data_IF_648105590733
#
_entry.id   IF_648105590733
#
_cell.length_a   1.000
_cell.length_b   1.000
_cell.length_c   1.000
_cell.angle_alpha   90.00
_cell.angle_beta   90.00
_cell.angle_gamma   90.00
#
_symmetry.space_group_name_H-M   'P 1'
#
loop_
_entity.id
_entity.type
_entity.pdbx_description
1 polymer ?
#
# COMPACT_ATOMS: atom_id res chain seq x y z
N UNK A 1 -14.27 8.76 14.38
CA UNK A 1 -12.86 8.10 13.87
C UNK A 1 -12.09 8.78 14.86
N UNK A 2 -11.60 7.44 14.98
CA UNK A 2 -10.84 7.53 16.52
C UNK A 2 -9.35 6.97 15.85
N UNK A 3 -8.14 8.16 16.17
CA UNK A 3 -6.61 7.88 15.33
C UNK A 3 -5.54 7.76 16.98
N UNK A 4 -5.34 6.89 17.05
CA UNK A 4 -4.61 6.17 17.74
C UNK A 4 -2.67 6.04 17.27
N UNK A 5 -2.07 6.88 18.08
CA UNK A 5 -0.47 7.21 17.20
C UNK A 5 0.14 6.74 18.64
N UNK A 6 0.97 5.43 17.96
CA UNK A 6 2.04 4.30 18.98
C UNK A 6 3.17 4.68 18.63
N UNK A 7 3.89 6.01 18.86
CA UNK A 7 5.39 5.54 18.05
C UNK A 7 6.16 4.83 18.90
N UNK A 8 5.98 4.04 19.81
CA UNK A 8 6.97 2.76 20.68
C UNK A 8 6.77 1.61 19.62
N UNK A 9 6.03 1.53 18.46
CA UNK A 9 6.33 0.18 17.81
C UNK A 9 7.13 0.38 17.41
N UNK A 10 7.84 -0.81 17.14
CA UNK A 10 9.40 -1.29 16.48
C UNK A 10 8.67 -1.20 14.81
N UNK A 11 9.96 -0.83 14.29
CA UNK A 11 9.97 0.11 13.29
C UNK A 11 9.76 -1.75 12.23
N UNK A 12 8.41 -1.60 11.24
CA UNK A 12 7.75 -2.25 10.66
C UNK A 12 9.00 -3.05 9.23
N UNK A 13 9.83 -1.91 8.81
CA UNK A 13 10.23 -1.89 7.76
C UNK A 13 11.58 -3.02 8.29
N UNK A 14 12.29 -2.58 9.08
CA UNK A 14 13.15 -3.22 9.88
C UNK A 14 12.73 -4.88 10.47
N UNK A 15 11.57 -4.94 10.74
CA UNK A 15 11.28 -6.26 11.12
C UNK A 15 10.85 -7.18 10.16
N UNK A 16 10.24 -6.41 9.21
CA UNK A 16 10.07 -7.36 7.81
C UNK A 16 11.22 -7.54 7.16
N UNK A 17 12.52 -7.36 6.91
CA UNK A 17 13.78 -7.59 6.63
C UNK A 17 14.72 -8.39 7.63
N UNK A 18 14.11 -8.47 8.84
CA UNK A 18 14.85 -9.61 10.02
C UNK A 18 15.62 -8.96 10.82
N UNK A 19 15.74 -7.38 10.53
CA UNK A 19 16.74 -6.68 11.23
C UNK A 19 15.92 -5.54 12.68
N UNK A 20 14.89 -6.25 13.01
CA UNK A 20 14.31 -5.54 14.17
C UNK A 20 13.43 -6.33 15.22
N UNK A 21 12.60 -5.90 15.80
CA UNK A 21 12.10 -6.99 16.78
C UNK A 21 10.49 -6.62 16.03
N UNK A 22 9.57 -7.89 16.15
CA UNK A 22 8.20 -7.81 15.15
C UNK A 22 7.40 -6.77 16.01
N UNK A 23 6.62 -5.83 15.69
CA UNK A 23 5.91 -5.08 16.19
C UNK A 23 4.19 -5.43 16.40
N UNK A 24 4.01 -6.96 16.48
CA UNK A 24 2.87 -7.03 15.95
C UNK A 24 1.82 -7.30 17.22
N UNK A 25 2.85 -7.61 18.86
CA UNK A 25 1.85 -7.64 19.96
C UNK A 25 1.44 -6.28 20.48
N UNK A 26 2.28 -5.15 20.12
CA UNK A 26 1.93 -3.56 20.34
C UNK A 26 1.08 -3.39 19.44
N UNK A 27 0.83 -3.66 18.52
CA UNK A 27 -0.20 -3.26 17.33
C UNK A 27 -1.50 -3.70 18.32
N UNK A 28 -1.23 -5.35 18.24
CA UNK A 28 -2.68 -6.08 18.90
C UNK A 28 -2.81 -5.15 19.88
N UNK A 29 -2.41 -4.58 20.94
CA UNK A 29 -2.57 -4.10 22.16
C UNK A 29 -3.09 -3.06 21.80
N UNK A 30 -2.38 -1.79 20.82
CA UNK A 30 -3.20 -0.99 20.43
C UNK A 30 -4.76 -0.97 19.40
N UNK A 31 -4.89 -2.33 19.05
CA UNK A 31 -7.01 -2.21 18.40
C UNK A 31 -7.43 -2.85 19.29
N UNK A 32 -6.33 -3.31 20.56
CA UNK A 32 -7.72 -3.81 21.82
C UNK A 32 -8.30 -2.57 22.74
N UNK A 33 -7.08 -1.51 22.87
CA UNK A 33 -7.50 -0.30 23.44
C UNK A 33 -8.49 0.35 22.40
N UNK A 34 -8.27 0.51 20.92
CA UNK A 34 -9.17 1.38 19.59
C UNK A 34 -10.90 0.58 20.16
N UNK A 35 -10.58 -0.97 20.07
CA UNK A 35 -12.01 -1.22 19.89
C UNK A 35 -12.56 -1.17 21.26
N UNK A 36 -12.07 -1.40 22.39
CA UNK A 36 -13.00 -0.50 23.90
C UNK A 36 -12.79 1.13 23.91
N UNK A 37 -12.74 1.86 23.35
CA UNK A 37 -12.49 3.24 22.93
C UNK A 37 -14.02 3.68 22.04
N UNK A 38 -14.66 2.03 21.22
CA UNK A 38 -16.17 2.13 20.61
C UNK A 38 -15.44 2.18 19.07
N UNK A 39 -14.74 1.57 18.73
CA UNK A 39 -14.00 1.49 17.02
C UNK A 39 -15.24 0.06 16.97
N UNK A 40 -15.41 0.22 15.76
CA UNK A 40 -16.04 -1.21 14.93
C UNK A 40 -15.19 -1.72 14.03
N UNK A 41 -14.14 -1.40 13.54
CA UNK A 41 -13.22 -1.74 12.76
C UNK A 41 -11.92 -1.03 13.16
N UNK A 42 -11.00 -2.18 12.86
CA UNK A 42 -8.90 -0.99 12.63
C UNK A 42 -8.46 -0.97 11.98
N UNK A 43 -7.89 -0.60 11.41
CA UNK A 43 -6.76 -0.42 9.79
C UNK A 43 -5.39 -0.42 10.25
N UNK A 44 -4.78 0.14 9.34
CA UNK A 44 -2.94 0.83 9.49
C UNK A 44 -3.09 1.14 8.45
N UNK A 45 -2.49 2.79 8.06
CA UNK A 45 -1.99 3.34 7.14
C UNK A 45 -0.18 3.22 7.32
N UNK A 46 0.14 1.71 6.71
CA UNK A 46 1.40 2.01 6.58
C UNK A 46 1.76 0.77 5.68
N UNK A 47 2.11 0.48 4.99
CA UNK A 47 2.22 -0.63 3.69
C UNK A 47 2.71 -1.66 4.16
N UNK A 48 4.25 -1.34 4.71
CA UNK A 48 4.89 -2.23 5.52
C UNK A 48 4.76 -3.03 6.91
N UNK A 49 3.56 -2.21 7.45
CA UNK A 49 2.77 -2.72 8.51
C UNK A 49 1.94 -4.29 8.36
N UNK A 50 1.54 -4.02 7.31
CA UNK A 50 0.67 -5.09 6.86
C UNK A 50 0.81 -6.35 7.13
N UNK A 51 2.05 -6.66 6.92
CA UNK A 51 2.97 -7.91 7.44
C UNK A 51 2.70 -8.47 8.62
N UNK A 52 1.85 -7.60 9.97
CA UNK A 52 1.75 -8.15 11.04
C UNK A 52 0.47 -7.42 11.34
N UNK A 53 -0.30 -6.39 10.53
CA UNK A 53 -1.50 -5.85 11.00
C UNK A 53 -2.26 -6.71 11.17
N UNK A 54 -2.38 -7.66 10.19
CA UNK A 54 -3.21 -9.08 9.95
C UNK A 54 -3.95 -9.56 11.38
N UNK A 55 -2.01 -10.44 11.55
CA UNK A 55 -1.96 -11.23 13.12
C UNK A 55 -2.24 -10.40 14.24
N UNK A 56 -1.93 -9.25 13.85
CA UNK A 56 -2.32 -8.41 15.42
C UNK A 56 -3.96 -8.07 15.74
N UNK A 57 -4.68 -7.54 14.58
CA UNK A 57 -6.13 -7.79 14.47
C UNK A 57 -6.90 -9.03 14.55
N UNK A 58 -6.67 -9.92 14.17
CA UNK A 58 -6.61 -11.56 14.72
C UNK A 58 -6.40 -11.79 16.60
N UNK A 59 -5.26 -11.73 16.41
CA UNK A 59 -4.79 -11.63 18.12
C UNK A 59 -6.26 -10.91 18.92
N UNK A 60 -5.96 -9.13 18.22
CA UNK A 60 -7.02 -8.40 19.02
C UNK A 60 -8.59 -8.59 18.77
N UNK A 61 -9.14 -9.59 18.22
CA UNK A 61 -10.61 -9.75 17.59
C UNK A 61 -10.79 -8.69 17.43
N UNK A 62 -10.44 -7.81 16.28
CA UNK A 62 -10.65 -6.53 15.89
C UNK A 62 -10.96 -6.88 14.63
N UNK A 63 -12.09 -6.94 13.92
CA UNK A 63 -12.49 -6.48 12.41
C UNK A 63 -11.37 -5.78 11.85
N UNK A 64 -10.68 -6.00 10.56
CA UNK A 64 -9.40 -5.54 10.36
C UNK A 64 -9.83 -4.61 9.21
N UNK A 65 -9.62 -4.18 8.35
CA UNK A 65 -9.72 -3.15 7.15
C UNK A 65 -8.57 -3.28 6.63
N UNK A 66 -8.16 -4.11 5.52
CA UNK A 66 -7.11 -4.77 5.01
C UNK A 66 -6.51 -3.55 3.80
N UNK A 67 -6.12 -2.71 4.00
CA UNK A 67 -5.09 -1.23 2.57
C UNK A 67 -4.90 -2.48 1.58
N UNK A 68 -4.30 -2.99 1.22
CA UNK A 68 -3.36 -3.62 0.49
C UNK A 68 -4.60 -4.36 -0.16
N UNK A 69 -4.97 -5.24 0.44
CA UNK A 69 -6.62 -6.21 -0.22
C UNK A 69 -7.22 -5.21 -0.79
N UNK A 70 -7.95 -3.75 0.48
CA UNK A 70 -8.62 -2.93 -0.53
C UNK A 70 -8.15 -2.47 -2.12
N UNK A 71 -6.94 -1.96 -2.16
CA UNK A 71 -5.92 -1.76 -3.43
C UNK A 71 -5.84 -2.87 -4.16
N UNK A 72 -5.60 -3.97 -3.95
CA UNK A 72 -5.20 -4.93 -4.97
C UNK A 72 -6.76 -4.99 -5.69
N UNK A 73 -8.27 -5.06 -5.04
CA UNK A 73 -9.30 -5.41 -5.63
C UNK A 73 -9.91 -4.24 -6.15
N UNK A 74 -9.00 -3.15 -6.38
CA UNK A 74 -9.49 -1.78 -6.68
C UNK A 74 -8.54 -2.09 -8.35
N UNK A 75 -7.68 -2.34 -8.27
CA UNK A 75 -6.34 -2.32 -9.08
C UNK A 75 -7.08 -3.57 -10.13
N UNK A 76 -7.77 -4.98 -9.69
CA UNK A 76 -8.16 -6.12 -10.42
C UNK A 76 -9.43 -5.66 -11.05
N UNK A 77 -10.40 -4.67 -10.09
CA UNK A 77 -11.25 -4.47 -11.08
C UNK A 77 -11.34 -3.56 -12.18
N UNK A 78 -10.31 -2.96 -11.82
CA UNK A 78 -9.93 -1.51 -13.10
C UNK A 78 -9.34 -2.39 -14.56
N UNK A 79 -8.63 -2.90 -14.03
CA UNK A 79 -7.72 -3.43 -15.09
C UNK A 79 -8.46 -4.99 -15.91
N UNK A 80 -9.55 -5.84 -15.01
CA UNK A 80 -10.64 -6.65 -15.74
C UNK A 80 -11.29 -5.60 -16.83
N UNK A 81 -11.89 -4.55 -16.91
CA UNK A 81 -12.41 -3.55 -18.05
C UNK A 81 -11.70 -3.10 -18.81
N UNK A 82 -10.62 -3.60 -19.26
CA UNK A 82 -9.58 -3.74 -20.27
C UNK A 82 -9.89 -4.93 -21.48
N UNK A 83 -10.19 -5.86 -20.70
CA UNK A 83 -10.54 -6.68 -21.92
C UNK A 83 -9.35 -7.94 -21.97
N UNK A 84 -8.20 -7.22 -21.60
CA UNK A 84 -6.91 -8.42 -21.47
C UNK A 84 -7.04 -9.44 -20.83
N UNK A 85 -6.15 -10.51 -21.02
CA UNK A 85 -5.96 -11.63 -20.38
C UNK A 85 -4.55 -11.67 -19.93
N UNK A 86 -3.88 -10.74 -19.84
CA UNK A 86 -2.41 -11.05 -19.05
C UNK A 86 -2.43 -9.13 -18.86
N UNK A 87 -2.12 -8.74 -17.40
CA UNK A 87 -1.79 -7.98 -16.72
C UNK A 87 -0.79 -7.58 -16.29
N UNK A 88 -0.06 -6.23 -16.06
CA UNK A 88 1.23 -5.62 -14.99
C UNK A 88 0.45 -4.64 -14.58
N UNK A 89 1.18 -4.79 -13.36
CA UNK A 89 0.99 -3.84 -12.25
C UNK A 89 2.23 -3.32 -11.71
N UNK A 90 2.75 -2.11 -12.21
CA UNK A 90 3.99 -1.72 -11.77
C UNK A 90 3.49 -0.84 -9.60
N UNK A 91 4.91 -1.40 -8.76
CA UNK A 91 4.84 -1.50 -7.88
C UNK A 91 6.10 -0.71 -7.42
N UNK A 92 5.95 0.88 -7.13
CA UNK A 92 6.59 1.36 -6.28
C UNK A 92 6.25 1.45 -4.46
N UNK A 93 7.16 0.91 -3.51
CA UNK A 93 7.14 0.70 -2.61
C UNK A 93 8.80 0.19 -1.88
N UNK A 94 8.96 0.16 -0.54
CA UNK A 94 9.87 0.29 -0.03
C UNK A 94 10.66 -1.40 -0.19
N UNK A 95 11.61 -2.11 0.57
CA UNK A 95 12.44 -2.43 0.26
C UNK A 95 11.41 -3.96 0.66
N UNK A 96 11.47 -3.62 2.34
CA UNK A 96 10.30 -4.16 3.22
C UNK A 96 8.83 -5.06 2.50
N UNK A 97 8.22 -3.82 1.98
CA UNK A 97 6.75 -4.42 1.54
C UNK A 97 6.96 -5.47 0.09
N UNK A 98 8.05 -5.10 -1.14
CA UNK A 98 8.57 -6.03 -1.84
C UNK A 98 9.04 -7.31 -1.19
N UNK A 99 9.92 -7.52 -0.65
CA UNK A 99 10.61 -8.99 0.10
C UNK A 99 9.96 -9.13 0.69
N UNK A 100 8.69 -8.96 1.15
CA UNK A 100 7.91 -9.85 2.13
C UNK A 100 6.60 -10.23 0.92
N UNK A 101 6.38 -9.57 -0.31
CA UNK A 101 5.51 -10.17 -1.43
C UNK A 101 4.37 -9.67 -0.66
N UNK A 102 4.23 -8.49 -0.27
CA UNK A 102 2.70 -8.19 0.57
C UNK A 102 1.64 -7.79 -0.73
N UNK A 103 2.12 -6.88 -1.50
CA UNK A 103 1.15 -6.82 -3.04
C UNK A 103 1.09 -7.83 -3.69
N UNK A 104 1.79 -8.65 -3.87
CA UNK A 104 2.24 -9.57 -4.85
C UNK A 104 0.31 -10.99 -3.97
N UNK A 105 0.95 -11.38 -2.47
CA UNK A 105 0.09 -11.92 -2.35
C UNK A 105 -1.22 -11.32 -2.60
N UNK A 106 -1.42 -10.02 -1.99
CA UNK A 106 -2.59 -9.31 -2.03
C UNK A 106 -3.47 -9.43 -3.79
N UNK A 107 -2.54 -9.03 -4.45
CA UNK A 107 -3.11 -8.63 -6.29
C UNK A 107 -3.24 -10.32 -6.52
N UNK A 108 -2.95 -11.75 -6.36
CA UNK A 108 -2.88 -12.63 -6.79
C UNK A 108 -4.37 -13.10 -5.89
N UNK A 109 -4.31 -12.82 -5.24
CA UNK A 109 -5.76 -13.23 -4.03
C UNK A 109 -7.01 -12.75 -4.78
N UNK A 110 -6.86 -11.25 -5.09
CA UNK A 110 -7.75 -10.43 -5.87
C UNK A 110 -7.81 -11.27 -7.45
N UNK A 111 -7.03 -11.59 -8.25
CA UNK A 111 -6.87 -11.80 -9.30
C UNK A 111 -7.44 -13.50 -9.24
N UNK A 112 -7.38 -14.42 -8.79
CA UNK A 112 -8.23 -15.47 -8.69
C UNK A 112 -9.54 -15.39 -7.83
N UNK A 113 -10.14 -14.19 -7.31
CA UNK A 113 -11.28 -14.33 -7.09
C UNK A 113 -12.18 -13.31 -8.37
N UNK A 114 -11.33 -12.35 -8.84
CA UNK A 114 -12.01 -11.39 -9.85
C UNK A 114 -11.93 -11.66 -11.26
N UNK A 115 -10.61 -12.61 -11.89
CA UNK A 115 -10.10 -12.65 -13.43
C UNK A 115 -10.52 -14.10 -13.78
N UNK A 116 -10.57 -15.31 -12.99
CA UNK A 116 -10.71 -16.08 -13.32
C UNK A 116 -9.06 -17.23 -13.75
N UNK A 117 -9.33 -18.19 -14.49
CA UNK A 117 -7.89 -18.93 -14.01
C UNK A 117 -7.07 -18.76 -15.48
N UNK A 118 -7.89 -18.28 -16.34
CA UNK A 118 -6.81 -17.98 -17.71
C UNK A 118 -6.41 -16.64 -17.61
N UNK A 119 -6.24 -15.99 -17.04
CA UNK A 119 -6.17 -14.34 -16.71
C UNK A 119 -4.34 -14.52 -16.00
N UNK A 120 -3.41 -13.89 -16.41
CA UNK A 120 -2.17 -13.55 -15.81
C UNK A 120 -2.14 -11.86 -15.69
N UNK A 121 -1.88 -12.56 -13.87
CA UNK A 121 -1.59 -10.94 -13.35
C UNK A 121 0.43 -11.22 -12.79
N UNK A 122 1.30 -10.07 -13.12
CA UNK A 122 2.93 -9.77 -13.07
C UNK A 122 2.67 -8.44 -12.01
N UNK A 123 3.30 -8.73 -11.39
CA UNK A 123 3.78 -7.76 -10.37
C UNK A 123 5.47 -6.81 -10.52
N UNK A 124 5.37 -5.90 -11.36
CA UNK A 124 6.88 -5.15 -11.54
C UNK A 124 7.10 -4.00 -10.58
N UNK A 125 8.47 -4.57 -10.25
CA UNK A 125 9.23 -3.74 -9.39
C UNK A 125 9.83 -2.78 -10.12
N UNK A 126 10.66 -1.77 -9.42
CA UNK A 126 12.08 -0.90 -9.80
C UNK A 126 13.13 -1.93 -9.48
N UNK A 127 13.97 -2.11 -10.68
CA UNK A 127 15.16 -3.44 -10.53
C UNK A 127 16.70 -2.75 -9.73
N UNK A 128 16.29 -1.52 -9.39
CA UNK A 128 17.07 -1.23 -7.93
C UNK A 128 16.51 -0.77 -7.27
N UNK A 129 15.71 -1.55 -5.77
CA UNK A 129 15.24 -0.89 -4.49
C UNK A 129 15.95 -0.06 -4.18
N UNK A 130 17.20 0.46 -4.27
CA UNK A 130 17.93 1.72 -3.00
C UNK A 130 17.55 2.68 -4.24
N UNK A 131 17.39 3.01 -5.21
CA UNK A 131 16.65 4.11 -5.54
C UNK A 131 15.38 4.54 -5.06
N UNK A 132 14.29 3.61 -5.00
CA UNK A 132 13.34 4.13 -4.51
C UNK A 132 13.58 4.17 -2.83
N UNK A 133 13.99 3.40 -2.28
CA UNK A 133 14.07 3.39 -0.74
C UNK A 133 14.81 4.59 -0.19
N UNK A 134 15.59 5.25 -1.11
CA UNK A 134 16.22 6.35 -0.62
C UNK A 134 15.56 7.71 -0.69
N UNK A 135 14.31 7.61 -1.65
CA UNK A 135 13.63 8.55 -1.87
C UNK A 135 12.76 8.94 -1.34
N UNK A 136 11.95 7.61 -0.82
CA UNK A 136 11.16 7.25 0.47
C UNK A 136 11.90 8.01 1.79
N UNK A 137 13.22 7.29 2.37
CA UNK A 137 13.73 7.96 3.57
C UNK A 137 13.67 9.50 3.26
N UNK A 138 14.55 10.11 2.37
CA UNK A 138 14.75 11.39 1.93
C UNK A 138 13.47 12.23 2.50
N UNK A 139 12.06 11.82 1.60
CA UNK A 139 10.84 12.07 2.02
C UNK A 139 10.66 12.21 3.63
N UNK A 140 10.51 10.81 4.05
CA UNK A 140 10.43 10.63 5.52
C UNK A 140 11.10 11.66 6.55
N UNK A 141 12.70 12.05 6.25
CA UNK A 141 13.14 13.40 6.86
C UNK A 141 13.08 14.52 6.50
N UNK A 142 12.18 15.18 5.45
CA UNK A 142 11.63 16.22 5.26
C UNK A 142 12.86 16.58 3.93
N UNK A 143 13.77 16.03 3.38
CA UNK A 143 14.53 16.09 2.78
C UNK A 143 14.41 16.31 0.75
N UNK A 144 12.93 16.66 0.61
CA UNK A 144 12.36 16.36 -0.80
C UNK A 144 12.05 17.63 -1.25
N UNK A 145 11.75 19.06 -0.86
CA UNK A 145 11.59 19.96 -1.29
C UNK A 145 11.92 20.76 -2.53
N UNK A 146 13.31 20.89 -2.77
CA UNK A 146 14.34 21.36 -3.51
C UNK A 146 15.15 20.16 -4.44
N UNK A 147 14.93 19.04 -4.62
CA UNK A 147 15.62 17.69 -4.75
C UNK A 147 15.27 17.18 -5.50
N UNK A 148 16.13 15.98 -6.40
CA UNK A 148 15.76 15.30 -7.51
C UNK A 148 14.47 14.19 -6.94
N UNK A 149 14.40 14.29 -5.56
CA UNK A 149 13.09 13.12 -5.50
C UNK A 149 12.28 12.53 -6.16
N UNK A 150 11.25 13.70 -6.39
CA UNK A 150 10.39 13.31 -7.02
C UNK A 150 10.41 13.53 -8.74
N UNK A 151 11.78 14.02 -8.91
CA UNK A 151 12.12 13.20 -10.94
C UNK A 151 12.61 12.01 -10.67
N UNK A 152 13.15 11.66 -10.08
CA UNK A 152 13.87 10.12 -9.80
C UNK A 152 12.99 9.05 -9.78
N UNK A 153 11.64 9.48 -8.79
CA UNK A 153 10.63 8.75 -8.22
C UNK A 153 9.85 8.05 -9.65
N UNK A 154 9.56 9.25 -10.37
CA UNK A 154 8.71 9.35 -11.68
C UNK A 154 9.30 8.80 -12.36
N UNK A 155 10.84 8.99 -12.97
CA UNK A 155 12.07 7.84 -13.77
C UNK A 155 11.81 6.59 -13.60
N UNK A 156 11.41 5.88 -11.84
CA UNK A 156 11.62 4.71 -11.68
C UNK A 156 10.19 4.29 -12.31
N UNK A 157 9.12 4.82 -11.98
CA UNK A 157 7.64 4.36 -12.72
C UNK A 157 7.87 4.59 -14.04
N UNK A 158 8.15 5.08 -14.51
CA UNK A 158 8.12 5.04 -16.01
C UNK A 158 9.22 4.31 -16.51
N UNK A 159 10.34 3.38 -15.89
CA UNK A 159 10.81 2.62 -16.07
C UNK A 159 9.55 0.77 -16.12
N UNK A 160 9.02 0.76 -14.83
CA UNK A 160 7.89 0.05 -14.68
C UNK A 160 7.02 0.16 -16.49
N UNK A 161 6.69 1.75 -16.22
CA UNK A 161 5.23 1.71 -18.10
C UNK A 161 6.16 1.21 -18.75
N UNK A 162 7.57 1.79 -19.22
CA UNK A 162 8.26 0.97 -20.32
C UNK A 162 8.30 -0.66 -20.42
N UNK A 163 8.55 -1.74 -19.51
CA UNK A 163 7.85 -2.55 -18.95
C UNK A 163 6.34 -3.38 -19.19
N UNK A 164 5.67 -2.43 -19.57
CA UNK A 164 4.16 -2.78 -19.79
C UNK A 164 3.22 -2.61 -18.46
N UNK A 165 3.56 -2.00 -17.52
CA UNK A 165 2.74 -1.70 -16.67
C UNK A 165 1.35 -0.92 -17.06
N UNK A 166 0.51 -1.70 -16.69
CA UNK A 166 -0.83 -0.56 -16.86
C UNK A 166 -1.22 0.26 -16.00
N UNK A 167 -0.73 0.05 -14.45
CA UNK A 167 -1.16 1.13 -13.63
C UNK A 167 0.36 1.12 -12.52
N UNK A 168 0.25 2.07 -12.03
CA UNK A 168 1.22 2.17 -10.84
C UNK A 168 0.61 2.65 -9.70
N UNK A 169 0.91 1.53 -8.23
CA UNK A 169 0.45 1.00 -7.02
C UNK A 169 1.86 2.03 -6.44
N UNK A 170 1.10 3.38 -5.37
CA UNK A 170 2.23 3.95 -4.86
C UNK A 170 2.63 3.46 -3.64
N UNK A 171 3.50 2.22 -3.24
CA UNK A 171 3.09 1.61 -1.89
C UNK A 171 3.81 1.76 -1.00
N UNK A 172 3.90 3.50 -1.02
CA UNK A 172 4.55 3.48 0.48
C UNK A 172 3.84 4.98 0.87
N UNK A 173 3.56 5.55 2.15
CA UNK A 173 2.67 6.76 2.60
C UNK A 173 3.53 7.86 2.16
N UNK A 174 4.77 7.94 1.76
CA UNK A 174 5.80 9.21 1.63
C UNK A 174 5.54 9.28 -0.28
N UNK A 175 5.00 8.61 -1.04
CA UNK A 175 5.41 8.63 -2.44
C UNK A 175 3.98 9.34 -2.99
N UNK A 176 2.78 9.47 -2.48
CA UNK A 176 2.15 10.78 -3.07
C UNK A 176 2.65 11.60 -3.41
N UNK A 177 3.44 12.55 -2.21
CA UNK A 177 4.00 13.43 -3.02
C UNK A 177 5.12 13.78 -3.96
N UNK A 178 5.38 12.91 -4.50
CA UNK A 178 5.68 12.86 -5.91
C UNK A 178 4.36 12.83 -6.99
N UNK A 179 3.42 11.87 -6.60
CA UNK A 179 2.11 11.68 -7.50
C UNK A 179 0.98 11.99 -7.19
N UNK A 180 1.13 13.55 -6.91
CA UNK A 180 -0.04 14.25 -7.20
C UNK A 180 -0.64 14.72 -7.77
N UNK A 181 -1.53 16.21 -7.92
CA UNK A 181 -2.59 16.48 -9.03
C UNK A 181 -0.75 18.15 -9.45
N UNK A 182 0.09 18.39 -8.47
CA UNK A 182 0.72 19.97 -8.22
C UNK A 182 1.72 19.23 -8.57
N UNK A 183 2.19 18.18 -8.37
CA UNK A 183 3.78 18.05 -8.92
C UNK A 183 3.78 16.91 -9.90
N UNK A 184 2.48 15.90 -10.41
CA UNK A 184 2.62 15.03 -11.56
C UNK A 184 0.81 15.33 -11.89
N UNK A 185 0.61 16.32 -12.35
CA UNK A 185 -0.44 16.40 -13.01
C UNK A 185 -0.93 15.14 -13.99
N UNK A 186 -0.48 14.54 -14.87
CA UNK A 186 -0.75 13.75 -15.76
C UNK A 186 0.84 12.85 -15.44
N UNK A 187 0.28 11.45 -15.48
CA UNK A 187 0.95 10.12 -15.46
C UNK A 187 0.71 9.46 -16.90
N UNK A 188 1.43 8.69 -17.86
CA UNK A 188 0.98 7.87 -18.71
C UNK A 188 0.07 6.85 -18.87
N UNK A 189 0.13 6.20 -17.36
CA UNK A 189 -1.34 5.13 -16.47
C UNK A 189 -1.37 5.49 -15.35
N UNK A 190 -2.66 4.80 -15.20
CA UNK A 190 -3.26 5.61 -13.72
C UNK A 190 -2.46 5.30 -12.48
N UNK A 191 -2.15 6.21 -11.67
CA UNK A 191 -1.44 6.35 -10.42
C UNK A 191 -2.78 5.75 -8.84
N UNK A 192 -2.29 4.87 -8.37
CA UNK A 192 -3.09 4.23 -7.30
C UNK A 192 -2.54 4.41 -6.27
N UNK A 193 -3.04 5.70 -5.25
CA UNK A 193 -2.64 5.85 -3.94
C UNK A 193 -3.33 4.88 -2.86
N UNK A 194 -2.63 3.91 -2.50
CA UNK A 194 -3.55 2.59 -1.11
C UNK A 194 -4.40 3.68 0.09
N UNK A 195 -3.56 4.66 0.42
CA UNK A 195 -4.48 5.42 1.36
C UNK A 195 -5.55 6.59 0.67
N UNK A 196 -5.71 6.75 -0.48
CA UNK A 196 -7.24 7.11 -1.09
C UNK A 196 -8.03 6.08 -1.29
N UNK A 197 -7.61 4.67 -1.37
CA UNK A 197 -8.23 3.83 -1.68
C UNK A 197 -9.09 3.22 0.17
N UNK A 198 -7.90 3.17 0.70
CA UNK A 198 -8.53 2.77 2.25
C UNK A 198 -9.85 4.11 2.42
N UNK A 199 -9.36 5.39 2.28
CA UNK A 199 -10.05 6.71 3.28
C UNK A 199 -11.35 6.44 2.15
N UNK A 200 -11.53 6.36 1.09
CA UNK A 200 -12.31 6.38 -0.19
C UNK A 200 -13.58 5.60 0.81
N UNK A 201 -12.81 3.62 0.89
CA UNK A 201 -13.65 2.82 1.61
C UNK A 201 -14.16 3.21 3.04
N UNK A 202 -13.31 3.73 3.74
CA UNK A 202 -14.39 4.03 5.19
C UNK A 202 -15.40 5.39 4.85
N UNK A 203 -15.26 6.02 3.91
CA UNK A 203 -15.95 6.84 4.08
C UNK A 203 -17.50 6.22 3.63
N UNK A 204 -17.47 5.39 2.30
CA UNK A 204 -18.41 4.84 1.36
C UNK A 204 -19.05 3.72 3.21
N UNK A 205 -18.50 2.97 3.90
CA UNK A 205 -18.99 2.29 4.63
C UNK A 205 -19.60 3.17 6.00
N UNK A 206 -18.88 4.26 6.12
CA UNK A 206 -19.70 4.81 7.02
C UNK A 206 -21.22 5.68 6.57
N UNK A 207 -21.29 6.08 5.32
CA UNK A 207 -22.02 6.26 5.01
C UNK A 207 -23.44 5.94 5.07
N UNK A 208 -22.99 4.38 4.10
CA UNK A 208 -23.74 3.30 4.39
C UNK A 208 -24.53 3.18 5.31
N UNK A 209 -23.65 3.23 6.42
CA UNK A 209 -24.14 2.72 7.70
C UNK A 209 -25.34 3.36 8.26
N UNK A 210 -25.52 4.70 8.11
CA UNK A 210 -26.29 5.60 8.38
C UNK A 210 -28.04 6.24 7.51
N UNK A 211 -28.07 4.61 6.29
CA UNK A 211 -29.25 5.24 5.90
C UNK A 211 -30.28 3.39 6.05
#
# INVERSE_FOLDING_TARGET
MLMYINPELPNSRAAAVGEGPSPQEGMAFTFRRMMKAGATRVCVVCNTAHAFARGAAEEAGAPFLDMLQLTADRVVADLKKSGSTSFKVGLLSTDGTIKMGLYQAALEAAAAAQLGSDNKLEVLVPADLSVTQGCILRIKGNDYRDNDVSPTLEREANALVKQGAEVIITGCTELPVAFNETVCPAFPVPIVNPMQVLADKIVQMTLASQA
#
